data_IF_919680404125
#
_entry.id   IF_919680404125
#
_cell.length_a   1.000
_cell.length_b   1.000
_cell.length_c   1.000
_cell.angle_alpha   90.00
_cell.angle_beta   90.00
_cell.angle_gamma   90.00
#
_symmetry.space_group_name_H-M   'P 1'
#
loop_
_entity.id
_entity.type
_entity.pdbx_description
1 polymer ?
#
# COMPACT_ATOMS: atom_id res chain seq x y z
N UNK A 1 12.44 12.60 -17.99
CA UNK A 1 13.24 11.81 -17.00
C UNK A 1 12.14 11.66 -16.03
N UNK A 2 12.18 10.39 -15.59
CA UNK A 2 11.13 9.86 -14.41
C UNK A 2 11.20 10.05 -13.19
N UNK A 3 10.64 10.92 -12.59
CA UNK A 3 10.96 11.00 -11.09
C UNK A 3 10.21 10.52 -10.12
N UNK A 4 8.61 9.67 -10.43
CA UNK A 4 7.98 8.90 -10.11
C UNK A 4 8.66 7.77 -9.02
N UNK A 5 9.51 7.29 -9.36
CA UNK A 5 10.74 5.97 -8.90
C UNK A 5 11.26 7.11 -7.21
N UNK A 6 11.99 8.44 -7.03
CA UNK A 6 12.56 8.61 -6.79
C UNK A 6 11.87 9.42 -5.38
N UNK A 7 11.01 9.92 -5.91
CA UNK A 7 10.15 10.03 -4.36
C UNK A 7 8.39 9.75 -4.11
N UNK A 8 8.32 9.18 -4.27
CA UNK A 8 7.14 8.53 -4.09
C UNK A 8 6.56 8.52 -2.42
N UNK A 9 5.28 9.00 -2.48
CA UNK A 9 4.65 9.19 -1.17
C UNK A 9 3.78 8.24 -0.91
N UNK A 10 3.87 7.73 0.49
CA UNK A 10 2.80 6.11 0.81
C UNK A 10 1.99 7.10 1.57
N UNK A 11 0.30 6.33 1.88
CA UNK A 11 -0.64 6.65 2.17
C UNK A 11 -0.76 5.05 2.80
N UNK A 12 -0.64 5.45 4.78
CA UNK A 12 -0.36 4.24 5.25
C UNK A 12 -2.00 4.27 5.41
N UNK A 13 -2.91 2.95 5.92
CA UNK A 13 -4.30 2.95 6.68
C UNK A 13 -4.28 1.49 6.84
N UNK A 14 -5.11 1.40 8.23
CA UNK A 14 -4.99 0.97 9.19
C UNK A 14 -6.41 0.20 8.87
N UNK A 15 -6.85 -1.26 8.50
CA UNK A 15 -8.29 -1.75 7.90
C UNK A 15 -8.37 -2.02 9.42
N UNK A 16 -8.23 -3.32 9.82
CA UNK A 16 -8.63 -4.15 11.04
C UNK A 16 -7.28 -4.73 11.98
N UNK A 17 -6.49 -3.72 12.03
CA UNK A 17 -5.01 -4.17 12.59
C UNK A 17 -5.32 -4.35 14.01
N UNK A 18 -4.56 -4.94 14.32
CA UNK A 18 -4.16 -5.18 16.05
C UNK A 18 -3.48 -4.39 16.56
N UNK A 19 -2.92 -3.06 15.80
CA UNK A 19 -1.63 -2.40 15.78
C UNK A 19 -0.16 -2.88 15.70
N UNK A 20 -0.03 -4.24 15.55
CA UNK A 20 1.59 -5.03 15.67
C UNK A 20 2.10 -4.66 13.93
N UNK A 21 1.27 -4.71 12.48
CA UNK A 21 2.28 -4.39 11.68
C UNK A 21 2.37 -2.69 11.15
N UNK A 22 1.02 -1.90 12.51
CA UNK A 22 1.47 -0.50 12.32
C UNK A 22 2.87 0.29 12.70
N UNK A 23 3.29 -0.51 13.72
CA UNK A 23 4.09 -0.23 14.37
C UNK A 23 5.73 -0.32 13.72
N UNK A 24 5.35 -1.71 13.13
CA UNK A 24 6.49 -2.16 12.14
C UNK A 24 6.50 -0.99 11.31
N UNK A 25 5.26 -0.60 10.23
CA UNK A 25 5.40 0.73 9.39
C UNK A 25 5.83 1.86 9.76
N UNK A 26 5.55 2.29 10.88
CA UNK A 26 6.50 3.57 12.03
C UNK A 26 7.47 3.06 12.28
N UNK A 27 7.99 2.12 12.32
CA UNK A 27 9.48 2.06 13.01
C UNK A 27 10.52 2.09 11.44
N UNK A 28 9.98 1.55 9.92
CA UNK A 28 10.20 1.86 8.98
C UNK A 28 11.09 3.08 8.77
N UNK A 29 10.00 4.18 9.75
CA UNK A 29 10.18 5.79 9.46
C UNK A 29 11.22 6.22 10.21
N UNK A 30 11.83 5.28 11.08
CA UNK A 30 12.96 5.72 12.35
C UNK A 30 13.83 5.56 11.81
N UNK A 31 14.90 6.09 12.48
CA UNK A 31 16.51 6.39 11.55
C UNK A 31 16.94 5.26 11.72
N UNK A 32 17.03 3.93 12.63
CA UNK A 32 17.65 2.79 11.92
C UNK A 32 16.94 2.39 11.16
N UNK A 33 16.01 2.16 10.77
CA UNK A 33 15.96 1.74 9.08
C UNK A 33 15.48 2.57 7.93
N UNK A 34 14.81 3.81 8.36
CA UNK A 34 15.31 5.09 7.52
C UNK A 34 15.03 4.73 6.16
N UNK A 35 13.78 4.91 5.46
CA UNK A 35 12.72 4.32 4.63
C UNK A 35 12.52 6.08 3.71
N UNK A 36 13.05 6.93 4.41
CA UNK A 36 12.87 8.13 3.72
C UNK A 36 14.02 8.38 2.72
N UNK A 37 15.23 7.56 2.98
CA UNK A 37 16.76 7.96 2.14
C UNK A 37 15.54 7.13 0.93
N UNK A 38 14.67 6.85 0.85
CA UNK A 38 14.21 6.05 -0.87
C UNK A 38 13.51 7.63 -1.54
N UNK A 39 13.29 8.62 -0.55
CA UNK A 39 12.62 10.06 -0.95
C UNK A 39 10.58 9.10 -0.68
N UNK A 40 10.43 8.69 0.28
CA UNK A 40 8.94 7.72 0.79
C UNK A 40 8.97 9.10 2.24
N UNK A 41 7.90 9.28 1.78
CA UNK A 41 7.11 10.14 3.49
C UNK A 41 5.66 9.62 3.44
N UNK A 42 5.41 9.43 4.50
CA UNK A 42 3.83 9.04 5.16
C UNK A 42 3.33 10.48 5.22
N UNK A 43 1.95 10.89 4.43
CA UNK A 43 0.92 11.82 3.83
C UNK A 43 -0.27 11.12 4.30
N UNK A 44 -0.91 11.96 5.41
CA UNK A 44 -2.31 11.89 5.18
C UNK A 44 -2.86 12.71 4.36
N UNK A 45 -2.87 12.81 3.61
CA UNK A 45 -4.12 13.02 1.99
C UNK A 45 -3.75 12.10 1.14
N UNK A 46 -5.03 11.50 0.81
CA UNK A 46 -5.06 10.41 -0.25
C UNK A 46 -4.65 10.99 -1.49
N UNK A 47 -5.16 12.59 -1.64
CA UNK A 47 -4.76 13.17 -3.04
C UNK A 47 -3.43 13.41 -3.16
N UNK A 48 -2.43 12.83 -2.29
CA UNK A 48 -0.83 13.77 -2.63
C UNK A 48 -0.22 12.24 -2.78
N UNK A 49 -0.90 10.52 -2.11
CA UNK A 49 -0.47 9.69 -1.95
C UNK A 49 -0.42 9.07 -3.86
N UNK A 50 1.10 8.37 -4.17
CA UNK A 50 1.08 7.18 -5.10
C UNK A 50 0.87 5.84 -4.97
N UNK A 51 1.38 5.30 -3.12
CA UNK A 51 1.26 4.08 -2.80
C UNK A 51 0.33 4.01 -1.93
N UNK A 52 -0.72 3.21 -1.35
CA UNK A 52 -1.66 2.84 -0.34
C UNK A 52 -0.96 1.93 -0.05
N UNK A 53 -0.66 1.82 1.68
CA UNK A 53 -0.42 0.73 2.37
C UNK A 53 -1.28 0.72 3.16
N UNK A 54 -1.74 -0.70 3.11
CA UNK A 54 -3.06 -1.26 3.94
C UNK A 54 -2.27 -2.42 4.91
N UNK A 55 -2.64 -1.52 6.56
CA UNK A 55 -2.85 -2.88 7.37
C UNK A 55 -3.40 -3.36 7.98
N UNK A 56 -3.39 -4.95 8.90
CA UNK A 56 -4.55 -5.79 8.79
C UNK A 56 -5.73 -5.40 8.05
N UNK A 57 -6.89 -7.15 8.22
CA UNK A 57 -7.66 -7.21 7.00
C UNK A 57 -8.67 -6.07 6.92
N UNK A 58 -9.41 -6.30 5.78
CA UNK A 58 -10.52 -5.76 5.56
C UNK A 58 -11.80 -6.20 6.55
N UNK A 59 -12.28 -5.83 7.03
CA UNK A 59 -13.77 -5.62 7.74
C UNK A 59 -15.37 -5.04 6.80
N UNK A 60 -16.12 -5.46 7.00
CA UNK A 60 -17.64 -5.16 6.47
C UNK A 60 -17.83 -3.38 6.52
N UNK A 61 -17.20 -2.53 7.51
CA UNK A 61 -17.62 -1.65 8.14
C UNK A 61 -16.32 -0.76 7.25
N UNK A 62 -14.87 -1.40 7.00
CA UNK A 62 -13.80 -0.34 6.51
C UNK A 62 -13.83 0.05 4.87
N UNK A 63 -15.01 -1.57 4.60
CA UNK A 63 -14.84 -1.85 2.88
C UNK A 63 -15.23 -0.54 2.16
N UNK A 64 -16.32 0.96 2.51
CA UNK A 64 -16.34 1.91 1.78
C UNK A 64 -15.35 2.76 1.90
N UNK A 65 -14.28 2.87 3.27
CA UNK A 65 -13.31 3.81 3.56
C UNK A 65 -12.26 3.25 2.66
N UNK A 66 -11.63 2.10 2.82
CA UNK A 66 -10.87 1.70 1.78
C UNK A 66 -10.72 2.10 0.35
N UNK A 67 -11.89 1.56 -0.41
CA UNK A 67 -12.69 2.00 -1.40
C UNK A 67 -12.26 3.71 -1.70
N UNK A 68 -12.77 4.62 -0.95
CA UNK A 68 -12.76 5.65 -0.76
C UNK A 68 -11.46 6.24 -1.01
N UNK A 69 -10.62 5.64 -0.32
CA UNK A 69 -9.12 6.18 -0.03
C UNK A 69 -8.32 5.93 -1.41
N UNK A 70 -8.70 4.88 -1.68
CA UNK A 70 -7.99 4.58 -3.51
C UNK A 70 -8.42 5.19 -4.47
N UNK A 71 -9.73 5.79 -4.09
CA UNK A 71 -10.75 6.20 -5.59
C UNK A 71 -10.03 8.04 -5.67
N UNK A 72 -9.70 8.45 -4.27
CA UNK A 72 -9.36 9.72 -3.94
C UNK A 72 -7.66 9.69 -4.26
N UNK A 73 -7.10 8.51 -4.81
CA UNK A 73 -5.98 9.16 -4.69
C UNK A 73 -5.48 8.78 -6.42
N UNK A 74 -4.49 9.80 -6.95
CA UNK A 74 -4.27 10.15 -8.42
C UNK A 74 -3.46 8.84 -9.22
N UNK A 75 -3.94 8.45 -10.62
CA UNK A 75 -3.11 7.40 -11.26
C UNK A 75 -1.74 8.66 -11.58
N UNK A 76 -0.54 7.68 -11.52
CA UNK A 76 -1.08 6.20 -11.31
C UNK A 76 -0.55 6.19 -10.09
N UNK A 77 -0.96 4.70 -9.51
CA UNK A 77 -1.23 4.55 -7.76
C UNK A 77 -0.92 2.78 -7.60
N UNK A 78 -0.30 2.53 -6.46
CA UNK A 78 0.14 1.14 -6.22
C UNK A 78 -0.43 0.80 -4.84
N UNK A 79 -1.02 -0.19 -4.30
CA UNK A 79 -1.70 -0.86 -3.36
C UNK A 79 -0.56 -1.89 -2.89
N UNK A 80 -0.19 -2.08 -1.57
CA UNK A 80 0.24 -2.91 -0.67
C UNK A 80 -0.04 -3.28 0.33
N UNK A 81 -0.31 -4.60 0.32
CA UNK A 81 -0.97 -5.05 1.63
C UNK A 81 -0.07 -6.13 2.65
N UNK A 82 -0.07 -5.37 3.63
CA UNK A 82 0.50 -5.64 4.68
C UNK A 82 0.90 -6.34 5.55
N UNK A 83 1.09 -7.36 6.09
CA UNK A 83 0.88 -8.51 7.16
C UNK A 83 0.22 -9.59 6.85
N UNK A 84 0.24 -10.93 7.57
CA UNK A 84 -0.87 -11.99 6.99
C UNK A 84 -1.96 -11.67 7.03
N UNK A 85 -2.89 -10.63 7.89
CA UNK A 85 -4.03 -10.59 7.71
C UNK A 85 -4.61 -9.86 6.38
N UNK A 86 -4.01 -8.99 6.32
CA UNK A 86 -3.71 -8.00 4.88
C UNK A 86 -3.89 -9.30 3.53
N UNK A 87 -3.02 -9.99 4.02
CA UNK A 87 -2.79 -10.89 2.29
C UNK A 87 -3.80 -11.67 2.52
N UNK A 88 -4.61 -12.22 3.44
CA UNK A 88 -5.17 -13.44 3.30
C UNK A 88 -6.66 -13.23 4.62
N UNK A 89 -6.51 -12.41 5.30
CA UNK A 89 -7.48 -12.59 6.41
C UNK A 89 -6.93 -13.20 7.72
N UNK A 90 -5.73 -14.09 7.45
CA UNK A 90 -5.16 -14.61 8.92
C UNK A 90 -5.94 -15.24 9.73
N UNK A 91 -5.20 -14.94 11.22
CA UNK A 91 -6.17 -16.46 11.75
C UNK A 91 -7.68 -15.40 12.15
N UNK A 92 -8.05 -14.74 11.66
CA UNK A 92 -9.59 -14.04 11.47
C UNK A 92 -9.90 -14.22 10.11
N UNK A 93 -9.56 -14.83 8.97
CA UNK A 93 -10.16 -15.06 8.31
C UNK A 93 -11.62 -15.85 8.16
N UNK A 94 -12.08 -16.39 8.96
CA UNK A 94 -13.26 -17.33 8.82
C UNK A 94 -14.21 -16.46 9.94
N UNK A 95 -13.79 -15.21 10.37
CA UNK A 95 -14.50 -14.61 11.43
C UNK A 95 -15.67 -13.85 10.48
N UNK A 96 -16.81 -13.47 10.78
CA UNK A 96 -18.41 -13.08 10.17
C UNK A 96 -17.95 -11.84 9.88
N UNK A 97 -17.29 -10.81 9.89
CA UNK A 97 -16.79 -9.36 9.74
C UNK A 97 -16.00 -9.11 9.07
N UNK A 98 -15.04 -10.38 8.64
CA UNK A 98 -13.67 -9.89 8.29
C UNK A 98 -13.58 -11.06 6.38
N UNK A 99 -13.77 -9.58 5.40
CA UNK A 99 -14.19 -10.42 4.27
C UNK A 99 -12.65 -11.37 3.78
N UNK A 100 -11.65 -11.08 4.34
CA UNK A 100 -10.46 -12.02 4.11
C UNK A 100 -9.31 -11.01 3.79
N UNK A 101 -8.34 -11.13 2.89
CA UNK A 101 -7.34 -10.46 2.46
C UNK A 101 -7.69 -8.79 1.55
N UNK A 102 -6.72 -8.07 1.30
CA UNK A 102 -7.38 -6.75 0.72
C UNK A 102 -7.82 -7.07 -0.35
N UNK A 103 -6.97 -8.05 -1.18
CA UNK A 103 -7.30 -8.24 -2.53
C UNK A 103 -8.70 -8.79 -3.15
N UNK A 104 -9.55 -8.82 -2.00
CA UNK A 104 -10.84 -9.02 -2.03
C UNK A 104 -11.62 -7.38 -2.43
N UNK A 105 -11.27 -7.06 -2.20
CA UNK A 105 -11.33 -5.11 -1.92
C UNK A 105 -10.97 -4.29 -3.47
N UNK A 106 -9.77 -4.15 -3.06
CA UNK A 106 -9.03 -3.55 -4.04
C UNK A 106 -8.24 -4.35 -4.53
N UNK A 107 -7.63 -3.68 -5.96
CA UNK A 107 -6.73 -4.48 -7.04
C UNK A 107 -5.07 -4.33 -5.41
N UNK A 108 -4.30 -5.48 -5.21
CA UNK A 108 -3.55 -5.49 -4.71
C UNK A 108 -2.26 -5.52 -5.09
N UNK A 109 -1.10 -4.97 -5.29
CA UNK A 109 0.13 -4.81 -6.42
C UNK A 109 1.06 -5.38 -5.51
N UNK A 110 1.25 -5.59 -4.49
CA UNK A 110 2.13 -6.13 -3.77
C UNK A 110 2.00 -6.80 -2.52
N UNK A 111 2.46 -8.08 -2.06
CA UNK A 111 1.97 -9.07 -0.70
C UNK A 111 3.28 -8.85 0.23
N UNK A 112 3.36 -8.23 1.20
CA UNK A 112 4.18 -8.48 2.22
C UNK A 112 3.52 -9.45 3.26
N UNK A 113 4.18 -10.67 3.71
CA UNK A 113 3.48 -11.07 4.39
C UNK A 113 4.73 -11.38 5.36
N UNK A 114 4.10 -11.86 6.68
CA UNK A 114 4.29 -11.45 8.07
C UNK A 114 3.02 -11.25 9.43
N UNK A 115 3.86 -11.69 10.91
CA UNK A 115 2.87 -11.36 11.73
C UNK A 115 3.61 -11.16 12.74
N UNK A 116 4.15 -9.94 13.76
CA UNK A 116 4.12 -8.67 12.35
C UNK A 116 5.33 -8.86 11.28
N UNK A 117 4.81 -8.12 10.08
CA UNK A 117 5.81 -7.73 8.93
C UNK A 117 6.77 -7.61 9.40
N UNK A 118 7.95 -7.92 9.35
CA UNK A 118 9.75 -7.16 9.75
C UNK A 118 9.85 -5.68 9.10
N UNK A 119 10.22 -4.53 9.75
CA UNK A 119 10.11 -3.53 9.23
C UNK A 119 11.27 -3.73 7.30
N UNK A 120 12.51 -4.93 7.08
CA UNK A 120 12.90 -4.86 6.59
C UNK A 120 12.62 -5.58 5.53
N UNK A 121 11.33 -6.30 5.78
CA UNK A 121 10.13 -6.82 4.50
C UNK A 121 8.87 -5.95 4.34
N UNK A 122 8.76 -4.94 5.00
CA UNK A 122 8.16 -3.74 4.71
C UNK A 122 8.61 -3.03 3.83
N UNK A 123 10.24 -2.70 3.72
CA UNK A 123 10.71 -1.87 3.12
C UNK A 123 11.16 -3.00 1.74
N UNK A 124 11.35 -4.00 1.56
CA UNK A 124 11.40 -4.95 0.95
C UNK A 124 10.32 -4.65 -0.18
N UNK A 125 9.30 -4.38 0.32
CA UNK A 125 7.80 -4.64 -0.51
C UNK A 125 7.45 -3.53 -1.32
N UNK A 126 7.90 -2.24 0.02
CA UNK A 126 7.75 -0.87 -0.64
C UNK A 126 8.98 -0.68 -1.83
N UNK A 127 10.00 -1.31 -1.64
CA UNK A 127 10.90 -1.11 -2.95
C UNK A 127 10.50 -1.42 -4.15
N UNK A 128 9.77 -2.95 -4.08
CA UNK A 128 9.07 -3.64 -5.04
C UNK A 128 7.48 -2.47 -5.38
N UNK A 129 6.99 -2.31 -4.83
CA UNK A 129 6.27 -1.46 -5.48
C UNK A 129 6.36 -0.14 -6.03
N UNK A 130 7.73 0.41 -6.01
CA UNK A 130 8.19 1.53 -6.71
C UNK A 130 8.68 1.14 -8.30
N UNK A 131 8.93 -0.28 -8.55
CA UNK A 131 9.28 -0.48 -9.97
C UNK A 131 7.83 -1.34 -10.44
N UNK A 132 6.49 -1.41 -9.61
CA UNK A 132 5.27 -1.47 -10.43
C UNK A 132 4.96 -0.03 -10.68
N UNK A 133 5.08 1.00 -9.56
CA UNK A 133 4.69 1.90 -9.72
C UNK A 133 5.42 2.67 -11.43
N UNK A 134 6.73 2.76 -11.48
CA UNK A 134 7.26 2.99 -12.62
C UNK A 134 6.61 2.04 -13.97
N UNK A 135 6.13 1.26 -14.29
CA UNK A 135 5.84 0.46 -14.91
C UNK A 135 3.96 0.83 -15.31
N UNK A 136 3.73 1.21 -14.40
CA UNK A 136 2.37 1.65 -14.71
C UNK A 136 2.27 3.30 -14.96
N UNK A 137 3.23 3.73 -14.58
CA UNK A 137 3.25 5.12 -15.32
C UNK A 137 3.77 5.11 -16.57
N UNK A 138 4.38 4.13 -16.82
CA UNK A 138 5.06 3.75 -18.52
C UNK A 138 4.27 3.72 -19.44
N UNK A 139 3.09 2.76 -18.80
CA UNK A 139 1.75 2.46 -19.80
C UNK A 139 0.49 3.20 -19.70
N UNK A 140 0.36 4.14 -18.68
CA UNK A 140 -0.32 5.39 -18.65
C UNK A 140 0.18 6.36 -19.64
N UNK A 141 1.33 6.40 -19.95
CA UNK A 141 2.41 7.55 -20.48
C UNK A 141 2.16 6.83 -21.74
N UNK A 142 1.94 5.63 -22.16
CA UNK A 142 1.47 4.91 -23.71
C UNK A 142 0.15 5.15 -24.34
N UNK A 143 -0.47 4.89 -23.31
CA UNK A 143 -1.90 5.01 -23.62
C UNK A 143 -2.46 6.55 -23.85
N UNK A 144 -2.10 7.73 -23.38
CA UNK A 144 -2.24 8.93 -23.36
C UNK A 144 -1.44 9.29 -24.87
N UNK A 145 -0.69 8.86 -25.82
CA UNK A 145 0.55 9.02 -27.09
C UNK A 145 -0.76 8.40 -27.24
N UNK A 146 -1.42 6.93 -27.50
CA UNK A 146 -2.27 6.22 -28.32
C UNK A 146 -4.01 7.05 -28.76
N UNK A 147 -4.30 7.63 -27.40
CA UNK A 147 -5.48 8.23 -27.47
C UNK A 147 -5.67 9.91 -28.24
N UNK A 148 -3.80 10.14 -28.44
CA UNK A 148 -3.83 11.41 -29.29
C UNK A 148 -3.59 11.56 -30.63
N UNK A 149 -3.38 10.05 -31.12
CA UNK A 149 -3.47 10.21 -32.58
C UNK A 149 -5.06 9.39 -33.17
#
# INVERSE_FOLDING_TARGET
MNFVKKSPWILHYDGSSCNGCDIEVLACLTPLYDVERFGIINTGNPKHADILLITGSVNEQNIPIVKQLYEQMPEPKVVVAVGICATSGGIFADCYNIVGGVDKVLPVDVYVPGCAARPESIIDGVVKALAVLEEKQKALSKKKSAVKK
#
